data_IF_958102869209
#
_entry.id   IF_958102869209
#
_cell.length_a   1.000
_cell.length_b   1.000
_cell.length_c   1.000
_cell.angle_alpha   90.00
_cell.angle_beta   90.00
_cell.angle_gamma   90.00
#
_symmetry.space_group_name_H-M   'P 1'
#
loop_
_entity.id
_entity.type
_entity.pdbx_description
1 polymer ?
#
# COMPACT_ATOMS: atom_id res chain seq x y z
N UNK A 1 20.96 -3.66 20.11
CA UNK A 1 20.93 -3.74 18.74
C UNK A 1 21.69 -2.76 18.11
N UNK A 2 23.21 -3.33 17.37
CA UNK A 2 24.14 -2.46 17.04
C UNK A 2 24.01 -1.80 15.99
N UNK A 3 24.52 -0.28 16.10
CA UNK A 3 23.94 0.35 14.62
C UNK A 3 25.13 0.38 13.64
N UNK A 4 24.26 -0.19 12.35
CA UNK A 4 24.25 -0.50 11.06
C UNK A 4 24.45 0.91 10.50
N UNK A 5 25.06 0.96 9.90
CA UNK A 5 25.16 2.98 9.05
C UNK A 5 23.60 2.54 8.13
N UNK A 6 22.81 2.84 7.93
CA UNK A 6 21.76 2.85 7.08
C UNK A 6 22.07 3.84 5.80
N UNK A 7 22.46 3.48 4.42
CA UNK A 7 22.34 3.91 3.45
C UNK A 7 21.03 5.02 3.31
N UNK A 8 20.92 6.47 3.28
CA UNK A 8 20.06 7.14 2.63
C UNK A 8 20.31 7.32 1.14
N UNK A 9 19.15 6.64 0.35
CA UNK A 9 19.36 6.87 -0.84
C UNK A 9 18.23 8.02 -0.77
N UNK A 10 17.90 9.04 -1.76
CA UNK A 10 17.34 10.02 -2.16
C UNK A 10 16.27 9.18 -3.29
N UNK A 11 15.29 9.19 -3.03
CA UNK A 11 14.13 8.70 -3.93
C UNK A 11 14.06 9.73 -5.09
N UNK A 12 14.50 9.87 -6.21
CA UNK A 12 13.71 11.06 -7.31
C UNK A 12 12.46 10.79 -7.46
N UNK A 13 12.12 11.75 -6.94
CA UNK A 13 10.52 12.26 -6.86
C UNK A 13 9.76 12.47 -8.08
N UNK A 14 10.76 12.97 -9.46
CA UNK A 14 10.17 13.02 -10.49
C UNK A 14 9.94 11.78 -11.07
N UNK A 15 10.96 10.72 -11.03
CA UNK A 15 10.67 9.74 -10.91
C UNK A 15 9.53 8.62 -10.52
N UNK A 16 9.30 9.04 -9.38
CA UNK A 16 8.18 8.67 -8.72
C UNK A 16 6.78 8.94 -8.60
N UNK A 17 6.80 10.27 -9.25
CA UNK A 17 5.61 11.16 -9.81
C UNK A 17 4.79 10.52 -10.76
N UNK A 18 6.32 10.45 -11.81
CA UNK A 18 5.97 9.95 -13.37
C UNK A 18 5.12 8.61 -12.87
N UNK A 19 5.42 7.61 -12.23
CA UNK A 19 5.08 6.13 -12.16
C UNK A 19 4.12 5.92 -11.60
N UNK A 20 3.84 6.82 -10.48
CA UNK A 20 2.25 6.85 -9.81
C UNK A 20 1.32 7.54 -11.15
N UNK A 21 1.48 8.33 -11.88
CA UNK A 21 0.54 8.96 -12.78
C UNK A 21 0.60 7.74 -14.10
N UNK A 22 1.33 7.39 -14.62
CA UNK A 22 1.48 5.91 -15.23
C UNK A 22 0.56 5.03 -14.66
N UNK A 23 0.82 4.71 -13.54
CA UNK A 23 -0.22 3.78 -12.56
C UNK A 23 -1.80 3.47 -12.93
N UNK A 24 -2.05 5.23 -12.12
CA UNK A 24 -3.36 5.67 -12.39
C UNK A 24 -3.93 5.22 -14.01
N UNK A 25 -3.14 5.92 -14.64
CA UNK A 25 -3.53 5.96 -16.08
C UNK A 25 -3.93 4.66 -16.73
N UNK A 26 -3.42 3.67 -16.21
CA UNK A 26 -4.19 2.11 -16.62
C UNK A 26 -4.99 1.67 -15.67
N UNK A 27 -5.03 2.08 -14.39
CA UNK A 27 -6.30 1.80 -13.80
C UNK A 27 -7.51 2.27 -14.27
N UNK A 28 -7.06 3.48 -14.65
CA UNK A 28 -8.47 4.21 -15.16
C UNK A 28 -8.53 3.91 -16.89
N UNK A 29 -8.02 3.24 -17.68
CA UNK A 29 -8.12 2.24 -18.63
C UNK A 29 -8.78 1.08 -18.65
N UNK A 30 -8.01 0.14 -17.68
CA UNK A 30 -9.23 -1.06 -16.93
C UNK A 30 -10.44 -0.68 -16.36
N UNK A 31 -10.39 0.57 -15.83
CA UNK A 31 -12.03 0.90 -15.66
C UNK A 31 -12.82 1.82 -16.90
N UNK A 32 -12.43 2.19 -17.65
CA UNK A 32 -13.03 2.47 -18.97
C UNK A 32 -13.65 1.49 -20.15
N UNK A 33 -12.67 0.41 -19.71
CA UNK A 33 -12.66 -0.77 -20.69
C UNK A 33 -13.91 -1.67 -20.09
N UNK A 34 -14.16 -1.81 -18.86
CA UNK A 34 -14.85 -2.47 -18.28
C UNK A 34 -13.98 -3.53 -17.43
N UNK A 35 -12.96 -4.02 -18.06
CA UNK A 35 -12.10 -4.59 -17.28
C UNK A 35 -12.14 -5.38 -15.96
N UNK A 36 -12.22 -4.11 -15.14
CA UNK A 36 -12.23 -4.12 -13.41
C UNK A 36 -13.28 -3.48 -13.27
N UNK A 37 -14.12 -3.42 -12.24
CA UNK A 37 -14.56 -2.64 -11.37
C UNK A 37 -14.02 -1.72 -10.14
N UNK A 38 -14.76 -0.61 -10.00
CA UNK A 38 -14.56 -0.11 -8.57
C UNK A 38 -14.07 -0.88 -7.58
N UNK A 39 -14.85 -2.11 -7.40
CA UNK A 39 -14.66 -2.81 -6.28
C UNK A 39 -13.35 -3.59 -6.24
N UNK A 40 -13.28 -4.21 -7.81
CA UNK A 40 -11.85 -5.15 -7.75
C UNK A 40 -10.32 -3.99 -7.57
N UNK A 41 -10.78 -2.68 -8.23
CA UNK A 41 -9.88 -1.85 -8.08
C UNK A 41 -9.47 -1.57 -6.44
N UNK A 42 -10.27 -1.05 -5.76
CA UNK A 42 -10.24 -0.79 -4.25
C UNK A 42 -9.43 -1.94 -3.66
N UNK A 43 -9.60 -3.43 -3.95
CA UNK A 43 -9.26 -4.37 -2.99
C UNK A 43 -7.84 -4.66 -4.12
N UNK A 44 -7.52 -4.32 -5.30
CA UNK A 44 -5.95 -4.79 -5.59
C UNK A 44 -5.08 -3.51 -4.99
N UNK A 45 -5.67 -2.13 -4.94
CA UNK A 45 -4.91 -1.45 -4.05
C UNK A 45 -4.94 -1.20 -2.60
N UNK A 46 -5.51 -2.30 -2.11
CA UNK A 46 -5.51 -2.30 -0.50
C UNK A 46 -4.34 -3.12 0.16
N UNK A 47 -3.24 -2.41 1.07
CA UNK A 47 -2.07 -2.88 1.12
C UNK A 47 -2.33 -4.40 2.09
N UNK A 48 -3.90 -4.62 2.34
CA UNK A 48 -3.60 -5.77 3.34
C UNK A 48 -4.11 -7.13 2.19
N UNK A 49 -5.00 -6.50 1.29
CA UNK A 49 -5.42 -7.49 0.57
C UNK A 49 -4.18 -8.43 -0.52
N UNK A 50 -3.11 -8.34 -0.18
CA UNK A 50 -2.39 -9.10 -0.35
C UNK A 50 -1.73 -9.79 0.63
N UNK A 51 -2.32 -9.45 2.23
CA UNK A 51 -1.63 -9.85 3.25
C UNK A 51 -2.61 -11.12 3.79
N UNK A 52 -2.34 -12.17 3.85
CA UNK A 52 -3.18 -13.33 4.90
C UNK A 52 -3.17 -12.72 6.25
N UNK A 53 -4.36 -11.37 6.06
CA UNK A 53 -4.87 -11.26 7.35
C UNK A 53 -5.09 -11.82 8.67
N UNK A 54 -5.63 -13.36 8.35
CA UNK A 54 -6.27 -13.84 9.50
C UNK A 54 -5.07 -14.58 10.15
N UNK A 55 -3.69 -14.69 9.53
CA UNK A 55 -2.46 -15.03 10.36
C UNK A 55 -2.02 -13.70 10.94
N UNK A 56 -2.34 -12.93 11.20
CA UNK A 56 -1.59 -11.70 11.53
C UNK A 56 -2.88 -11.12 12.68
N UNK A 57 -2.26 -10.73 13.55
CA UNK A 57 -3.19 -9.60 14.43
C UNK A 57 -2.54 -8.51 14.73
N UNK A 58 -3.25 -7.64 14.67
CA UNK A 58 -2.41 -5.56 14.68
C UNK A 58 -2.53 -5.86 16.11
N UNK A 59 -1.27 -5.29 16.52
CA UNK A 59 -1.14 -5.58 18.03
C UNK A 59 -0.54 -3.90 18.47
N UNK A 60 -0.53 -2.48 17.93
CA UNK A 60 -0.29 -1.58 17.72
C UNK A 60 -0.68 -0.37 16.56
N UNK A 61 -1.19 0.54 17.36
CA UNK A 61 -1.42 1.54 15.79
C UNK A 61 -1.23 2.94 16.15
N UNK A 62 0.03 3.67 15.43
CA UNK A 62 0.76 4.84 15.55
C UNK A 62 1.89 4.87 17.02
N UNK A 63 2.06 3.50 17.45
CA UNK A 63 2.72 2.94 18.61
C UNK A 63 1.72 3.04 19.77
N UNK A 64 1.15 2.85 19.54
CA UNK A 64 -0.30 2.64 20.81
C UNK A 64 -0.50 1.25 20.82
N UNK A 65 -0.37 0.68 21.85
CA UNK A 65 -1.44 -0.78 22.25
C UNK A 65 -2.57 -0.45 21.37
N UNK A 66 -3.42 -1.65 20.94
CA UNK A 66 -4.97 -1.61 20.91
C UNK A 66 -5.25 -2.42 22.23
N UNK A 67 -6.21 -1.44 22.26
CA UNK A 67 -6.95 -1.29 23.98
C UNK A 67 -7.51 -2.59 23.99
N UNK A 68 -7.69 -3.49 24.87
CA UNK A 68 -8.61 -4.85 24.94
C UNK A 68 -9.98 -4.45 24.71
N UNK A 69 -10.43 -5.33 23.63
CA UNK A 69 -11.84 -5.17 23.68
C UNK A 69 -12.51 -5.51 24.54
N UNK A 70 -13.43 -4.97 25.39
CA UNK A 70 -14.45 -5.39 26.76
C UNK A 70 -15.25 -6.43 25.90
#
# INVERSE_FOLDING_TARGET
>A
MPDQPFRVGVLDQDARIRQKQASRDRDAARLRSGEIDRAILQRENDFFAGLPIHEFRIVLVGGRPLAKAR
#
